data_IF_052190005800
#
_entry.id   IF_052190005800
#
_cell.length_a   1.000
_cell.length_b   1.000
_cell.length_c   1.000
_cell.angle_alpha   90.00
_cell.angle_beta   90.00
_cell.angle_gamma   90.00
#
_symmetry.space_group_name_H-M   'P 1'
#
loop_
_entity.id
_entity.type
_entity.pdbx_description
1 polymer ?
#
# COMPACT_ATOMS: atom_id res chain seq x y z
N UNK A 1 -10.19 12.13 0.16
CA UNK A 1 -12.14 11.73 -0.10
C UNK A 1 -12.73 11.45 1.06
N UNK A 2 -14.19 11.74 1.47
CA UNK A 2 -14.64 11.52 2.70
C UNK A 2 -14.49 10.15 3.39
N UNK A 3 -14.71 8.75 2.31
CA UNK A 3 -14.78 7.52 2.66
C UNK A 3 -13.12 7.02 3.11
N UNK A 4 -11.80 8.10 2.17
CA UNK A 4 -10.56 8.03 2.64
C UNK A 4 -10.66 8.38 4.54
N UNK A 5 -10.84 9.90 4.59
CA UNK A 5 -11.14 10.11 6.01
C UNK A 5 -11.86 9.23 6.48
N UNK A 6 -13.31 8.66 6.62
CA UNK A 6 -14.19 7.84 7.55
C UNK A 6 -12.77 6.45 8.04
N UNK A 7 -11.86 5.97 7.04
CA UNK A 7 -11.21 5.15 7.01
C UNK A 7 -10.22 5.51 8.52
N UNK A 8 -9.57 6.41 8.30
CA UNK A 8 -8.68 6.80 8.99
C UNK A 8 -9.34 6.75 10.86
N UNK A 9 -10.77 7.20 10.74
CA UNK A 9 -11.52 7.12 11.58
C UNK A 9 -12.12 6.15 12.36
N UNK A 10 -11.95 4.78 11.26
CA UNK A 10 -12.35 3.95 11.57
C UNK A 10 -14.04 3.58 11.98
N UNK A 11 -14.54 4.26 11.02
CA UNK A 11 -15.69 4.55 11.36
C UNK A 11 -16.78 4.19 10.11
N UNK A 12 -16.93 2.68 10.44
CA UNK A 12 -17.97 1.65 9.65
C UNK A 12 -19.21 2.75 8.95
N UNK A 13 -20.09 3.15 9.91
CA UNK A 13 -21.05 3.39 10.24
C UNK A 13 -21.50 4.64 9.35
N UNK A 14 -20.55 5.52 9.39
CA UNK A 14 -20.64 6.37 8.53
C UNK A 14 -19.93 6.41 7.09
N UNK A 15 -18.63 4.91 7.18
CA UNK A 15 -18.86 4.60 5.40
C UNK A 15 -19.51 3.93 4.99
N UNK A 16 -20.47 2.97 5.34
CA UNK A 16 -21.51 2.73 4.61
C UNK A 16 -22.68 3.84 4.42
N UNK A 17 -23.11 4.79 5.35
CA UNK A 17 -24.19 5.71 5.19
C UNK A 17 -23.50 6.29 3.75
N UNK A 18 -22.00 6.93 3.32
CA UNK A 18 -21.72 7.34 2.49
C UNK A 18 -21.31 6.94 0.88
N UNK A 19 -21.18 5.45 1.33
CA UNK A 19 -21.33 4.63 0.46
C UNK A 19 -22.33 3.99 -0.56
N UNK A 20 -23.37 3.89 0.37
CA UNK A 20 -25.09 4.08 0.32
C UNK A 20 -25.60 5.61 -0.78
N UNK A 21 -24.97 6.27 0.15
CA UNK A 21 -25.46 8.06 -0.74
C UNK A 21 -25.03 8.01 -1.95
N UNK A 22 -23.58 7.95 -2.09
CA UNK A 22 -22.53 7.40 -3.85
C UNK A 22 -23.25 6.64 -4.21
N UNK A 23 -23.92 5.26 -4.29
CA UNK A 23 -24.66 4.38 -5.21
C UNK A 23 -26.16 5.27 -5.56
N UNK A 24 -26.91 5.76 -4.57
CA UNK A 24 -28.17 6.77 -5.09
C UNK A 24 -27.07 7.93 -5.83
N UNK A 25 -26.75 8.79 -5.52
CA UNK A 25 -26.29 9.82 -6.52
C UNK A 25 -25.81 9.47 -7.86
N UNK A 26 -24.81 8.62 -8.14
CA UNK A 26 -23.64 8.33 -9.13
C UNK A 26 -23.98 6.98 -9.28
N UNK A 27 -25.05 6.44 -9.85
CA UNK A 27 -25.73 5.04 -9.93
C UNK A 27 -24.63 3.99 -10.99
N UNK A 28 -24.21 5.06 -11.92
CA UNK A 28 -23.11 4.88 -13.37
C UNK A 28 -22.14 4.71 -12.92
N UNK A 29 -21.37 5.49 -12.44
CA UNK A 29 -20.05 5.96 -12.02
C UNK A 29 -19.37 4.43 -11.20
N UNK A 30 -19.64 3.46 -12.15
CA UNK A 30 -19.44 2.22 -11.53
C UNK A 30 -17.71 2.04 -11.01
N UNK A 31 -16.92 2.44 -11.85
CA UNK A 31 -15.23 2.69 -11.39
C UNK A 31 -15.11 3.24 -9.85
N UNK A 32 -16.02 4.66 -9.93
CA UNK A 32 -15.96 4.93 -8.31
C UNK A 32 -16.67 4.15 -7.26
N UNK A 33 -17.69 3.88 -7.37
CA UNK A 33 -18.40 2.93 -6.71
C UNK A 33 -16.94 1.98 -6.08
N UNK A 34 -17.22 1.09 -7.41
CA UNK A 34 -16.15 -0.08 -7.05
C UNK A 34 -14.76 0.30 -6.12
N UNK A 35 -14.10 1.86 -6.56
CA UNK A 35 -13.31 2.04 -5.45
C UNK A 35 -13.81 2.57 -3.24
N UNK A 36 -15.11 2.75 -3.81
CA UNK A 36 -15.76 3.08 -2.41
C UNK A 36 -15.74 1.45 -2.05
N UNK A 37 -16.40 0.48 -2.61
CA UNK A 37 -16.04 -0.64 -2.28
C UNK A 37 -15.00 -1.67 -1.58
N UNK A 38 -14.17 -1.24 -1.99
CA UNK A 38 -12.39 -1.28 -1.44
C UNK A 38 -12.02 -0.49 -0.57
N UNK A 39 -12.78 0.46 -0.43
CA UNK A 39 -12.46 1.32 0.75
C UNK A 39 -13.00 0.59 2.46
N UNK A 40 -14.43 0.85 1.62
CA UNK A 40 -15.13 0.11 3.24
C UNK A 40 -15.19 -1.42 3.28
N UNK A 41 -14.63 -2.44 2.52
CA UNK A 41 -14.15 -3.67 2.74
C UNK A 41 -12.96 -3.49 3.67
N UNK A 42 -11.87 -2.35 3.39
CA UNK A 42 -10.94 -2.43 4.37
C UNK A 42 -10.89 -2.21 5.78
N UNK A 43 -11.77 -0.86 5.51
CA UNK A 43 -12.06 -0.68 6.73
C UNK A 43 -13.01 -1.72 7.87
N UNK A 44 -13.40 -2.59 7.37
CA UNK A 44 -14.08 -3.98 7.81
C UNK A 44 -12.99 -4.97 8.46
N UNK A 45 -11.85 -4.74 7.76
CA UNK A 45 -10.70 -6.02 7.78
C UNK A 45 -10.07 -4.87 9.13
N UNK A 46 -9.99 -3.72 8.97
CA UNK A 46 -9.32 -3.00 10.10
C UNK A 46 -10.04 -3.11 11.42
N UNK A 47 -11.20 -3.51 11.53
CA UNK A 47 -11.77 -3.48 12.66
C UNK A 47 -12.17 -5.35 12.92
N UNK A 48 -10.96 -6.00 12.43
CA UNK A 48 -11.13 -7.35 12.82
C UNK A 48 -12.21 -8.15 11.93
N UNK A 49 -12.84 -7.63 11.42
CA UNK A 49 -14.34 -8.20 10.37
C UNK A 49 -13.84 -9.01 8.75
N UNK A 50 -13.08 -9.53 8.85
CA UNK A 50 -12.36 -10.00 7.73
C UNK A 50 -13.30 -10.93 6.54
N UNK A 51 -14.15 -11.59 7.43
CA UNK A 51 -15.59 -12.51 6.61
C UNK A 51 -16.43 -11.83 5.94
N UNK A 52 -16.70 -10.67 6.74
CA UNK A 52 -17.76 -9.53 6.50
C UNK A 52 -17.04 -8.80 4.96
N UNK A 53 -15.88 -8.71 5.78
CA UNK A 53 -15.20 -7.77 4.44
C UNK A 53 -15.11 -7.99 3.19
N UNK A 54 -14.53 -9.35 3.07
CA UNK A 54 -14.45 -10.22 1.23
C UNK A 54 -16.03 -10.83 1.37
N UNK A 55 -16.81 -11.45 1.81
CA UNK A 55 -18.32 -11.06 1.35
C UNK A 55 -18.78 -9.70 1.06
N UNK A 56 -18.91 -8.56 1.90
CA UNK A 56 -18.99 -7.38 0.94
C UNK A 56 -18.45 -7.14 -0.02
N UNK A 57 -17.18 -7.70 -0.29
CA UNK A 57 -16.45 -6.74 -1.37
C UNK A 57 -16.76 -7.90 -2.85
N UNK A 58 -16.85 -9.03 -2.75
CA UNK A 58 -16.96 -9.91 -3.64
C UNK A 58 -18.60 -9.36 -4.20
N UNK A 59 -19.75 -9.88 -2.95
CA UNK A 59 -20.77 -9.24 -3.46
C UNK A 59 -21.28 -8.34 -4.22
N UNK A 60 -20.79 -6.94 -3.91
CA UNK A 60 -20.79 -5.88 -4.67
C UNK A 60 -20.14 -5.53 -5.64
N UNK A 61 -18.81 -6.09 -5.88
CA UNK A 61 -18.26 -5.90 -6.87
C UNK A 61 -18.58 -6.94 -8.34
N UNK A 62 -19.01 -7.85 -7.71
CA UNK A 62 -20.07 -8.49 -8.94
C UNK A 62 -21.21 -8.05 -9.22
N UNK A 63 -21.84 -7.41 -8.75
CA UNK A 63 -23.28 -6.25 -8.70
C UNK A 63 -22.99 -5.17 -9.39
N UNK A 64 -21.56 -4.71 -9.27
CA UNK A 64 -21.26 -3.78 -10.62
C UNK A 64 -20.71 -4.14 -12.10
N UNK A 65 -20.28 -4.91 -12.13
CA UNK A 65 -19.35 -5.77 -13.04
C UNK A 65 -18.26 -5.27 -13.43
N UNK A 66 -17.77 -5.14 -12.78
CA UNK A 66 -16.29 -4.31 -12.58
C UNK A 66 -14.82 -4.89 -12.23
N UNK A 67 -14.10 -4.82 -13.02
CA UNK A 67 -12.82 -5.07 -12.91
C UNK A 67 -12.06 -4.33 -11.58
N UNK A 68 -11.66 -4.87 -10.46
CA UNK A 68 -11.08 -3.67 -9.87
C UNK A 68 -9.25 -4.07 -10.11
N UNK A 69 -8.95 -2.71 -10.47
CA UNK A 69 -7.35 -2.74 -10.73
C UNK A 69 -6.49 -3.32 -9.77
N UNK A 70 -5.51 -4.01 -10.12
CA UNK A 70 -4.62 -4.41 -9.22
C UNK A 70 -3.20 -3.60 -9.25
N UNK A 71 -2.59 -3.49 -7.78
CA UNK A 71 -2.27 -2.58 -7.37
C UNK A 71 -0.72 -2.85 -8.20
N UNK A 72 -0.12 -1.91 -8.99
CA UNK A 72 1.20 -2.30 -9.59
C UNK A 72 2.27 -1.08 -8.67
N UNK A 73 3.69 -1.52 -8.85
CA UNK A 73 4.51 -0.68 -8.98
C UNK A 73 5.57 -0.81 -9.41
N UNK A 74 6.62 0.41 -10.14
CA UNK A 74 7.65 0.09 -11.27
C UNK A 74 8.56 0.88 -11.04
N UNK A 75 9.92 0.91 -11.16
CA UNK A 75 10.90 1.81 -11.41
C UNK A 75 11.41 1.85 -12.91
N UNK A 76 12.62 2.76 -13.12
CA UNK A 76 13.27 2.99 -13.80
C UNK A 76 14.89 2.36 -13.85
N UNK A 77 15.69 1.23 -13.64
CA UNK A 77 16.64 0.66 -13.90
C UNK A 77 17.56 0.16 -14.68
N UNK A 78 18.53 1.21 -15.08
CA UNK A 78 19.47 0.87 -16.32
C UNK A 78 18.95 0.97 -17.95
N UNK A 79 17.96 1.92 -17.32
CA UNK A 79 17.26 2.04 -18.91
C UNK A 79 15.91 1.49 -18.96
N UNK A 80 15.42 0.34 -17.87
CA UNK A 80 14.66 -0.46 -18.13
C UNK A 80 13.27 -0.36 -16.99
N UNK A 81 12.01 -0.75 -17.47
CA UNK A 81 11.11 -0.75 -17.03
C UNK A 81 10.87 -1.70 -15.94
N UNK A 82 11.46 -1.94 -14.59
CA UNK A 82 10.48 -2.98 -13.84
C UNK A 82 9.53 -2.74 -12.97
N UNK A 83 8.62 -4.23 -13.41
CA UNK A 83 7.22 -3.92 -12.76
C UNK A 83 6.93 -5.04 -11.78
N UNK A 84 6.98 -4.58 -10.64
CA UNK A 84 6.19 -5.98 -9.25
C UNK A 84 4.82 -5.30 -9.11
N UNK A 85 3.86 -6.60 -8.54
CA UNK A 85 2.59 -6.91 -8.09
C UNK A 85 3.08 -7.00 -6.49
N UNK A 86 1.79 -6.44 -5.50
CA UNK A 86 2.11 -7.38 -4.19
C UNK A 86 1.95 -8.60 -4.17
N UNK A 87 3.28 -8.94 -3.38
CA UNK A 87 3.84 -10.41 -3.23
C UNK A 87 4.51 -11.22 -4.54
N UNK A 88 5.12 -10.61 -5.64
CA UNK A 88 5.59 -10.89 -6.41
C UNK A 88 6.57 -12.10 -6.20
N UNK A 89 6.85 -13.10 -6.83
CA UNK A 89 7.94 -13.64 -6.84
C UNK A 89 8.36 -14.08 -7.96
N UNK A 90 7.94 -13.61 -9.15
CA UNK A 90 8.34 -13.75 -10.17
C UNK A 90 9.21 -13.42 -11.01
N UNK A 91 9.74 -12.14 -10.42
CA UNK A 91 11.16 -11.41 -10.48
C UNK A 91 12.21 -12.62 -10.93
N UNK A 92 13.52 -12.47 -11.33
CA UNK A 92 14.59 -13.34 -11.33
C UNK A 92 15.56 -13.40 -9.59
N UNK A 93 15.03 -11.73 -9.99
CA UNK A 93 16.35 -11.44 -8.12
C UNK A 93 14.99 -11.73 -6.99
N UNK A 94 13.83 -12.32 -6.97
CA UNK A 94 12.76 -11.96 -5.93
C UNK A 94 13.48 -12.63 -4.77
N UNK A 95 14.46 -13.64 -4.63
CA UNK A 95 14.45 -14.27 -3.24
C UNK A 95 15.95 -12.93 -2.63
N UNK A 96 16.90 -12.03 -3.74
CA UNK A 96 17.46 -11.44 -2.90
C UNK A 96 16.30 -9.82 -2.41
N UNK A 97 15.66 -9.72 -3.57
CA UNK A 97 14.52 -8.69 -2.85
C UNK A 97 13.97 -8.75 -1.52
N UNK A 98 13.40 -10.14 -1.30
CA UNK A 98 13.34 -10.58 0.09
C UNK A 98 13.99 -10.50 1.03
N UNK A 99 15.05 -10.75 0.92
CA UNK A 99 16.44 -10.80 2.22
C UNK A 99 16.43 -9.36 2.27
N UNK A 100 16.62 -8.47 1.39
CA UNK A 100 17.15 -7.23 1.21
C UNK A 100 15.54 -6.56 2.51
N UNK A 101 14.58 -6.59 1.90
CA UNK A 101 13.01 -6.50 2.85
C UNK A 101 13.78 -6.94 4.33
N UNK A 102 13.89 -8.07 4.86
CA UNK A 102 14.29 -8.59 5.12
C UNK A 102 15.31 -7.56 6.77
N UNK A 103 16.48 -7.53 6.07
CA UNK A 103 17.04 -7.08 6.50
C UNK A 103 16.38 -5.15 6.98
N UNK A 104 15.84 -4.54 5.80
CA UNK A 104 15.14 -3.21 6.08
C UNK A 104 14.61 -3.30 7.29
N UNK A 105 13.21 -4.42 7.52
CA UNK A 105 12.53 -4.64 8.61
C UNK A 105 13.34 -5.00 10.12
N UNK A 106 14.27 -5.71 9.94
CA UNK A 106 15.21 -5.90 11.33
C UNK A 106 15.67 -4.41 11.69
N UNK A 107 16.68 -3.59 10.92
CA UNK A 107 16.76 -1.85 10.92
C UNK A 107 15.89 -1.59 11.97
N UNK A 108 14.76 -1.21 10.90
CA UNK A 108 13.10 -0.48 11.60
C UNK A 108 12.95 -0.96 12.91
N UNK A 109 12.90 -2.37 13.37
CA UNK A 109 12.40 -2.61 14.28
C UNK A 109 13.44 -2.25 15.16
N UNK A 110 14.72 -2.80 15.13
CA UNK A 110 15.68 -1.68 16.28
C UNK A 110 16.08 -0.61 16.22
N UNK A 111 15.33 0.24 15.47
CA UNK A 111 15.12 1.88 15.72
C UNK A 111 13.34 2.17 16.21
N UNK A 112 12.71 1.39 16.52
CA UNK A 112 11.51 1.62 17.15
C UNK A 112 10.89 1.36 16.48
N UNK A 113 10.54 0.68 14.80
CA UNK A 113 9.40 1.15 14.11
C UNK A 113 8.08 -0.43 14.42
N UNK A 114 7.26 0.24 14.49
CA UNK A 114 6.02 -0.76 14.79
C UNK A 114 4.67 -1.06 13.63
N UNK A 115 4.37 -2.31 13.55
CA UNK A 115 3.88 -2.62 12.40
C UNK A 115 2.19 -2.60 12.85
N UNK A 116 1.46 -1.43 12.36
CA UNK A 116 0.50 -1.52 12.34
C UNK A 116 -0.34 -2.51 11.27
N UNK A 117 -1.15 -3.79 12.53
CA UNK A 117 -1.73 -4.55 11.63
C UNK A 117 -3.81 -4.36 10.99
N UNK A 118 -3.69 -2.79 11.23
CA UNK A 118 -4.67 -2.26 10.82
C UNK A 118 -4.58 -2.03 9.23
N UNK A 119 -3.35 -2.44 9.02
CA UNK A 119 -3.48 -1.97 7.32
C UNK A 119 -3.83 -3.45 6.50
N UNK A 120 -3.61 -4.92 7.46
CA UNK A 120 -4.14 -5.72 7.10
C UNK A 120 -5.64 -5.81 6.33
N UNK A 121 -5.90 -6.33 5.18
CA UNK A 121 -7.15 -6.22 4.37
C UNK A 121 -7.61 -7.91 4.43
N UNK A 122 -7.19 -8.83 5.27
CA UNK A 122 -7.64 -10.12 5.41
C UNK A 122 -6.92 -10.95 6.30
N UNK A 123 -7.68 -12.14 6.47
CA UNK A 123 -7.50 -12.69 7.76
C UNK A 123 -5.69 -13.58 7.05
N UNK A 124 -5.39 -13.58 8.46
CA UNK A 124 -3.64 -14.32 7.92
C UNK A 124 -3.65 -15.98 8.00
N UNK A 125 -2.85 -16.69 7.20
CA UNK A 125 -2.60 -18.19 7.28
C UNK A 125 -1.46 -18.42 8.62
N UNK A 126 -1.46 -19.20 9.04
CA UNK A 126 -0.89 -19.83 10.19
C UNK A 126 1.11 -19.50 9.88
N UNK A 127 0.97 -19.17 8.85
CA UNK A 127 2.65 -19.25 8.34
C UNK A 127 2.93 -17.93 8.02
N UNK A 128 1.93 -16.78 8.37
CA UNK A 128 2.14 -15.12 8.02
C UNK A 128 1.90 -14.96 9.07
N UNK A 129 2.69 -13.58 9.06
CA UNK A 129 3.08 -12.75 9.95
C UNK A 129 2.46 -11.12 9.72
N UNK A 130 2.11 -10.50 10.40
CA UNK A 130 1.93 -8.77 9.87
C UNK A 130 2.83 -8.02 9.06
N UNK A 131 4.23 -8.75 9.37
CA UNK A 131 5.55 -7.61 8.65
C UNK A 131 5.21 -8.99 7.55
N UNK A 132 5.40 -9.91 7.54
CA UNK A 132 5.52 -10.75 5.97
C UNK A 132 4.85 -10.13 5.01
N UNK A 133 3.42 -9.84 5.30
CA UNK A 133 2.17 -9.35 4.24
C UNK A 133 2.36 -7.93 4.30
N UNK A 134 2.58 -7.08 5.02
CA UNK A 134 2.75 -5.83 5.29
C UNK A 134 3.73 -5.60 4.21
N UNK A 135 5.02 -5.95 4.25
CA UNK A 135 6.57 -5.89 3.84
C UNK A 135 6.43 -6.32 2.42
N UNK A 136 5.45 -7.35 1.84
CA UNK A 136 5.30 -7.86 0.91
C UNK A 136 4.65 -6.95 -0.72
N UNK A 137 4.34 -5.45 0.04
CA UNK A 137 3.45 -4.36 -1.19
C UNK A 137 4.55 -3.89 -2.37
N UNK A 138 4.07 -3.91 -3.22
CA UNK A 138 4.90 -3.95 -4.47
C UNK A 138 5.56 -2.20 -4.28
N UNK A 139 5.20 -1.41 -3.41
CA UNK A 139 6.40 -0.11 -3.61
C UNK A 139 7.34 -0.91 -3.12
N UNK A 140 7.79 -1.70 -1.78
CA UNK A 140 8.80 -2.07 -0.81
C UNK A 140 9.56 -2.94 -1.36
N UNK A 141 9.00 -3.73 -2.92
CA UNK A 141 9.29 -4.47 -3.26
C UNK A 141 10.24 -3.65 -4.26
N UNK A 142 9.75 -2.77 -5.05
CA UNK A 142 10.40 -2.15 -5.94
C UNK A 142 11.76 -1.06 -5.07
N UNK A 143 11.32 -0.36 -4.20
CA UNK A 143 12.26 0.47 -3.16
C UNK A 143 13.43 -0.72 -3.10
N UNK A 144 13.24 -2.25 -2.70
CA UNK A 144 14.48 -3.00 -2.22
C UNK A 144 15.16 -3.69 -3.90
N UNK A 145 14.57 -3.50 -4.51
CA UNK A 145 15.06 -3.49 -5.64
C UNK A 145 16.29 -2.75 -6.43
N UNK A 146 15.91 -1.49 -6.08
CA UNK A 146 16.80 -0.12 -6.70
C UNK A 146 18.05 -0.20 -5.10
N UNK A 147 17.67 -0.36 -3.67
CA UNK A 147 18.64 -0.58 -3.18
C UNK A 147 20.01 -1.79 -3.47
N UNK A 148 19.10 -2.74 -4.28
CA UNK A 148 20.23 -4.20 -4.84
C UNK A 148 21.03 -3.03 -5.93
N UNK A 149 20.34 -2.95 -7.06
CA UNK A 149 20.62 -2.16 -7.90
C UNK A 149 22.06 -1.34 -8.06
N UNK A 150 21.69 -0.75 -7.01
CA UNK A 150 22.63 0.34 -6.33
C UNK A 150 22.66 0.56 -4.64
N UNK A 151 23.65 -0.20 -4.03
CA UNK A 151 23.56 0.05 -2.71
C UNK A 151 23.51 1.09 -1.94
N UNK A 152 24.02 2.03 -2.44
CA UNK A 152 24.45 3.63 -2.18
C UNK A 152 23.44 4.83 -3.03
N UNK A 153 22.24 4.64 -3.25
CA UNK A 153 21.73 5.27 -4.29
C UNK A 153 21.86 6.96 -3.06
N UNK A 154 21.85 7.37 -3.93
CA UNK A 154 21.35 9.22 -3.80
C UNK A 154 20.03 9.65 -3.67
N UNK A 155 19.17 8.83 -4.64
CA UNK A 155 17.87 8.81 -5.39
C UNK A 155 17.33 7.42 -5.40
N UNK A 156 16.11 7.40 -4.98
CA UNK A 156 15.12 6.38 -5.54
C UNK A 156 13.85 6.84 -6.11
N UNK A 157 13.49 6.37 -7.06
CA UNK A 157 11.80 6.61 -7.83
C UNK A 157 11.11 5.35 -7.91
N UNK A 158 9.95 5.68 -7.25
CA UNK A 158 8.88 4.47 -7.48
C UNK A 158 7.42 5.41 -8.12
N UNK A 159 7.13 4.83 -8.93
CA UNK A 159 5.63 5.13 -9.55
C UNK A 159 4.84 3.82 -9.22
N UNK A 160 3.51 4.52 -8.59
CA UNK A 160 2.57 3.35 -7.99
C UNK A 160 1.22 4.01 -9.12
N UNK A 161 0.33 2.81 -9.48
CA UNK A 161 -1.03 3.10 -10.50
C UNK A 161 -2.32 3.47 -9.18
N UNK A 162 -2.02 2.96 -7.88
CA UNK A 162 -3.03 3.22 -6.71
C UNK A 162 -2.27 4.62 -5.73
N UNK A 163 -3.18 4.92 -5.17
CA UNK A 163 -2.57 5.27 -4.06
C UNK A 163 -2.23 4.85 -3.03
N UNK A 164 -0.89 5.59 -2.08
CA UNK A 164 0.11 4.57 -1.48
C UNK A 164 -0.56 4.74 0.22
N UNK A 165 -0.63 2.93 0.80
CA UNK A 165 -1.29 2.80 1.59
C UNK A 165 0.06 3.19 2.79
N UNK A 166 -0.97 3.36 4.06
CA UNK A 166 -0.50 4.04 5.13
C UNK A 166 0.93 3.37 6.16
N UNK A 167 0.85 1.98 5.79
CA UNK A 167 2.05 1.30 5.92
C UNK A 167 3.26 1.41 5.10
N UNK A 168 3.15 1.68 3.94
CA UNK A 168 4.24 1.85 3.14
C UNK A 168 4.76 3.04 3.01
N UNK A 169 3.59 4.33 3.34
CA UNK A 169 4.17 5.31 3.54
C UNK A 169 5.14 5.74 4.77
N UNK A 170 4.74 5.09 5.65
CA UNK A 170 5.36 5.19 7.21
C UNK A 170 6.90 4.41 6.97
N UNK A 171 6.48 3.15 6.60
CA UNK A 171 7.82 2.36 6.57
C UNK A 171 8.64 3.05 5.11
N UNK A 172 8.13 3.86 4.22
CA UNK A 172 8.99 4.35 3.30
C UNK A 172 9.80 5.63 3.86
N UNK A 173 9.42 6.27 5.11
CA UNK A 173 10.23 7.17 5.78
C UNK A 173 11.51 6.29 6.77
N UNK A 174 10.82 5.67 7.27
CA UNK A 174 11.90 5.22 8.04
C UNK A 174 13.07 4.48 6.80
N UNK A 175 12.84 3.46 5.74
CA UNK A 175 13.69 3.35 4.84
C UNK A 175 14.86 4.56 4.75
N UNK A 176 14.09 5.64 4.29
CA UNK A 176 14.71 7.14 3.83
C UNK A 176 15.79 7.11 4.80
N UNK A 177 15.41 7.27 6.42
CA UNK A 177 16.40 7.29 7.09
C UNK A 177 17.30 6.49 7.30
N UNK A 178 16.98 4.94 6.99
CA UNK A 178 18.25 4.08 7.44
C UNK A 178 19.09 4.08 6.39
N UNK A 179 18.57 4.05 5.59
CA UNK A 179 19.28 3.93 4.23
C UNK A 179 20.14 5.47 3.69
N UNK A 180 19.72 6.48 4.20
CA UNK A 180 20.34 8.23 4.05
C UNK A 180 20.26 8.14 2.61
N UNK A 181 19.03 8.26 1.64
CA UNK A 181 18.57 8.66 0.77
C UNK A 181 17.40 9.21 0.40
N UNK A 182 17.00 9.69 -0.34
CA UNK A 182 15.86 10.86 -1.12
C UNK A 182 14.81 9.45 -1.63
N UNK A 183 13.78 9.21 -1.63
CA UNK A 183 12.88 8.36 -1.40
C UNK A 183 11.61 8.94 -2.80
N UNK A 184 11.47 9.16 -3.95
CA UNK A 184 9.95 9.70 -4.62
C UNK A 184 9.49 8.68 -5.14
N UNK A 185 7.97 8.89 -4.42
CA UNK A 185 7.11 8.06 -4.82
C UNK A 185 6.12 8.77 -5.58
N UNK A 186 5.65 8.77 -6.82
CA UNK A 186 4.61 9.07 -7.30
C UNK A 186 3.49 8.24 -7.76
N UNK A 187 1.94 8.51 -7.03
CA UNK A 187 0.97 7.89 -6.95
C UNK A 187 -0.06 8.51 -7.29
N UNK A 188 -1.43 7.20 -7.36
CA UNK A 188 -2.18 7.93 -8.18
C UNK A 188 -2.89 9.03 -7.82
N UNK A 189 -2.34 9.71 -6.92
CA UNK A 189 -2.92 11.08 -5.91
C UNK A 189 -2.13 12.18 -6.08
N UNK A 190 -0.89 11.81 -6.03
CA UNK A 190 0.17 12.75 -6.04
C UNK A 190 1.75 12.31 -6.02
N UNK A 191 2.86 13.14 -5.40
CA UNK A 191 4.35 12.81 -5.28
C UNK A 191 4.43 13.12 -3.70
N UNK A 192 5.05 11.92 -3.02
CA UNK A 192 5.62 12.05 -1.92
C UNK A 192 7.05 12.13 -2.10
N UNK A 193 7.70 12.65 -1.15
CA UNK A 193 9.26 12.89 -1.51
C UNK A 193 9.55 12.64 -0.22
N UNK A 194 10.34 11.43 0.29
CA UNK A 194 10.93 11.33 1.54
C UNK A 194 12.29 11.52 1.57
N UNK A 195 12.49 12.30 2.45
CA UNK A 195 13.58 13.18 2.83
C UNK A 195 14.54 12.17 3.79
N UNK A 196 15.69 12.12 3.97
CA UNK A 196 16.59 11.29 4.87
C UNK A 196 16.61 11.36 6.47
N UNK A 197 15.59 12.55 6.71
CA UNK A 197 15.34 12.94 7.83
C UNK A 197 14.34 12.40 8.51
N UNK A 198 13.54 11.07 7.69
CA UNK A 198 12.67 10.66 7.96
C UNK A 198 10.85 11.45 7.88
N UNK A 199 11.10 12.40 7.37
CA UNK A 199 9.48 13.58 6.87
C UNK A 199 9.84 12.88 5.31
N UNK A 200 7.88 13.19 5.24
CA UNK A 200 7.13 13.24 3.73
C UNK A 200 6.87 14.85 3.26
N UNK A 201 7.07 14.85 2.55
CA UNK A 201 6.43 16.18 1.70
C UNK A 201 4.93 16.49 1.72
N UNK A 202 4.21 15.12 1.98
CA UNK A 202 3.25 15.56 2.14
C UNK A 202 2.90 15.73 3.60
N UNK A 203 3.37 15.94 4.57
CA UNK A 203 3.12 16.12 6.12
C UNK A 203 2.10 15.81 6.30
N UNK A 204 2.05 14.21 6.32
CA UNK A 204 1.44 13.12 6.65
C UNK A 204 -0.29 13.06 6.28
N UNK A 205 -0.64 14.26 5.30
CA UNK A 205 -2.69 14.87 4.55
C UNK A 205 -2.36 13.74 3.44
N UNK A 206 -1.86 12.52 3.43
CA UNK A 206 -2.21 11.49 2.07
C UNK A 206 -3.36 11.07 2.23
#
# INVERSE_FOLDING_TARGET
SLLSGARNNRNSNLSEKIYKRMKTLFPNAKQSLAAGVILLSNIYSSLGKYEEAKNFRSNQIEELRVKVKVGLSWTEIKGHIVQLKAHDHSHPQSTEIYAKIDRLKSKAIENGFIFDSSWITRSLNENESIESVLCGHSELLVIALNLIQEPAPKFIQVVKNLRVCGHCHEFTKVIAKIEQCDIVVRDANRIHHFYPNGQCSCQDHF
#
